data_IF_118786509088
#
_entry.id   IF_118786509088
#
_cell.length_a   1.000
_cell.length_b   1.000
_cell.length_c   1.000
_cell.angle_alpha   90.00
_cell.angle_beta   90.00
_cell.angle_gamma   90.00
#
_symmetry.space_group_name_H-M   'P 1'
#
loop_
_entity.id
_entity.type
_entity.pdbx_description
1 polymer ?
#
# COMPACT_ATOMS: atom_id res chain seq x y z
N UNK A 1 3.13 27.12 4.44
CA UNK A 1 3.81 26.29 3.30
C UNK A 1 3.24 25.81 2.03
N UNK A 2 2.93 25.75 0.44
CA UNK A 2 2.01 26.46 0.03
C UNK A 2 1.46 25.27 -1.02
N UNK A 3 0.39 24.69 -1.27
CA UNK A 3 0.20 23.54 -1.93
C UNK A 3 0.86 23.13 -3.03
N UNK A 4 1.02 24.51 -3.43
CA UNK A 4 1.31 24.55 -5.10
C UNK A 4 3.08 24.39 -5.27
N UNK A 5 3.81 24.82 -4.12
CA UNK A 5 5.07 24.30 -3.86
C UNK A 5 5.64 22.85 -3.49
N UNK A 6 4.72 22.10 -2.99
CA UNK A 6 4.70 20.58 -2.48
C UNK A 6 4.46 20.09 -3.63
N UNK A 7 3.58 20.30 -5.24
CA UNK A 7 3.25 20.05 -6.14
C UNK A 7 4.27 20.26 -7.02
N UNK A 8 5.18 21.17 -7.06
CA UNK A 8 6.27 21.74 -8.02
C UNK A 8 7.38 20.94 -7.48
N UNK A 9 7.62 20.60 -6.31
CA UNK A 9 9.26 19.75 -5.49
C UNK A 9 8.93 18.29 -6.10
N UNK A 10 7.34 17.64 -5.75
CA UNK A 10 7.10 16.48 -6.00
C UNK A 10 7.61 15.90 -7.57
N UNK A 11 7.32 16.92 -8.20
CA UNK A 11 7.48 16.64 -9.97
C UNK A 11 8.95 17.09 -10.33
N UNK A 12 9.74 17.22 -9.66
CA UNK A 12 11.54 17.17 -9.63
C UNK A 12 11.42 15.79 -9.29
N UNK A 13 10.59 15.26 -8.72
CA UNK A 13 11.98 13.87 -8.29
C UNK A 13 10.87 13.08 -8.86
N UNK A 14 9.82 13.42 -9.68
CA UNK A 14 9.14 12.10 -10.20
C UNK A 14 9.70 11.87 -12.00
N UNK A 15 10.39 10.75 -12.24
CA UNK A 15 10.71 10.25 -13.35
C UNK A 15 9.46 9.40 -14.27
N UNK A 16 8.89 10.25 -15.40
CA UNK A 16 8.14 9.78 -16.57
C UNK A 16 8.43 8.64 -17.31
N UNK A 17 9.77 8.51 -17.32
CA UNK A 17 10.15 7.66 -18.24
C UNK A 17 10.37 6.19 -17.13
N UNK A 18 9.87 5.68 -15.95
CA UNK A 18 9.53 4.67 -15.78
C UNK A 18 7.72 3.97 -15.54
N UNK A 19 7.99 3.12 -15.94
CA UNK A 19 6.66 2.70 -15.66
C UNK A 19 5.78 2.21 -13.95
N UNK A 20 4.93 2.64 -14.31
CA UNK A 20 4.33 2.61 -12.75
C UNK A 20 3.76 1.46 -12.85
N UNK A 21 4.11 1.42 -11.38
CA UNK A 21 4.13 -0.05 -10.24
C UNK A 21 2.34 -0.18 -10.28
N UNK A 22 1.98 -1.61 -10.10
CA UNK A 22 0.87 -2.00 -10.27
C UNK A 22 0.48 -2.41 -8.41
N UNK A 23 -0.52 -2.15 -7.72
CA UNK A 23 -0.59 -2.55 -6.38
C UNK A 23 -1.76 -3.61 -6.29
N UNK A 24 -1.58 -4.39 -5.29
CA UNK A 24 -2.68 -5.46 -5.16
C UNK A 24 -2.99 -5.60 -3.64
N UNK A 25 -4.26 -5.50 -3.33
CA UNK A 25 -4.35 -5.87 -1.63
C UNK A 25 -4.89 -7.16 -1.58
N UNK A 26 -4.50 -7.73 -0.52
CA UNK A 26 -4.93 -8.96 -0.07
C UNK A 26 -5.22 -9.21 1.52
N UNK A 27 -6.16 -10.10 1.72
CA UNK A 27 -7.38 -10.34 0.68
C UNK A 27 -8.08 -9.65 -0.02
N UNK A 28 -8.45 -9.96 -1.31
CA UNK A 28 -9.22 -8.81 -1.84
C UNK A 28 -10.84 -9.40 -1.26
N UNK A 29 -11.21 -8.69 -0.49
CA UNK A 29 -12.42 -9.49 0.38
C UNK A 29 -12.91 -8.19 1.60
N UNK A 30 -13.78 -8.14 2.00
CA UNK A 30 -14.29 -7.36 2.56
C UNK A 30 -13.70 -7.93 4.04
N UNK A 31 -12.71 -7.04 4.84
CA UNK A 31 -12.07 -7.30 5.95
C UNK A 31 -12.48 -6.69 7.39
N UNK A 32 -12.61 -7.57 8.29
CA UNK A 32 -12.95 -7.78 9.44
C UNK A 32 -11.94 -6.74 10.64
N UNK A 33 -11.92 -6.60 11.63
CA UNK A 33 -10.62 -5.91 12.71
C UNK A 33 -10.32 -7.46 12.80
N UNK A 34 -8.87 -7.17 13.48
CA UNK A 34 -8.23 -8.01 13.70
C UNK A 34 -7.47 -8.66 12.86
N UNK A 35 -7.83 -8.82 11.40
CA UNK A 35 -7.21 -9.80 10.44
C UNK A 35 -5.68 -9.04 9.99
N UNK A 36 -5.21 -9.63 9.52
CA UNK A 36 -3.70 -9.29 8.79
C UNK A 36 -4.00 -9.01 7.21
N UNK A 37 -3.67 -8.13 6.91
CA UNK A 37 -3.90 -7.20 5.19
C UNK A 37 -2.15 -7.28 4.75
N UNK A 38 -2.05 -7.19 3.38
CA UNK A 38 -1.17 -7.37 2.54
C UNK A 38 -1.20 -6.55 1.19
N UNK A 39 -0.68 -5.31 1.20
CA UNK A 39 -0.51 -4.86 -0.21
C UNK A 39 0.65 -5.42 -1.07
N UNK A 40 0.55 -5.84 -2.24
CA UNK A 40 1.98 -6.11 -2.57
C UNK A 40 2.21 -5.40 -3.85
N UNK A 41 3.47 -4.49 -4.02
CA UNK A 41 2.87 -3.94 -5.46
C UNK A 41 4.70 -4.62 -6.06
N UNK A 42 4.44 -4.44 -7.20
CA UNK A 42 5.04 -5.05 -8.03
C UNK A 42 5.35 -3.62 -9.70
N UNK A 43 6.88 -4.02 -9.68
CA UNK A 43 7.41 -3.36 -10.65
C UNK A 43 8.22 -3.98 -11.65
N UNK A 44 8.26 -3.51 -12.65
CA UNK A 44 9.10 -4.65 -14.38
C UNK A 44 10.63 -4.89 -14.05
N UNK A 45 11.13 -3.80 -13.10
CA UNK A 45 12.71 -3.65 -13.18
C UNK A 45 13.18 -3.97 -11.56
N UNK A 46 14.82 -4.35 -11.62
CA UNK A 46 14.92 -4.65 -10.44
C UNK A 46 14.71 -3.20 -9.67
N UNK A 47 14.39 -2.76 -8.43
CA UNK A 47 14.11 -1.45 -7.83
C UNK A 47 15.19 -1.43 -6.51
N UNK A 48 15.70 -0.39 -5.83
CA UNK A 48 16.21 0.18 -4.66
C UNK A 48 15.18 -0.26 -3.81
N UNK A 49 13.85 0.41 -3.92
CA UNK A 49 13.32 0.52 -2.72
C UNK A 49 11.85 0.93 -2.83
N UNK A 50 10.64 0.58 -2.43
CA UNK A 50 9.39 0.69 -2.48
C UNK A 50 8.83 1.66 -1.24
N UNK A 51 7.56 2.24 -1.83
CA UNK A 51 6.58 3.47 -0.75
C UNK A 51 5.43 2.73 -0.92
N UNK A 52 4.86 3.00 0.21
CA UNK A 52 3.65 2.87 0.46
C UNK A 52 3.13 4.13 1.09
N UNK A 53 1.62 4.55 0.33
CA UNK A 53 0.98 5.70 0.96
C UNK A 53 -0.55 5.09 0.66
N UNK A 54 -0.90 6.05 2.40
CA UNK A 54 -2.14 5.88 2.40
C UNK A 54 -2.64 7.57 2.16
N UNK A 55 -3.94 7.60 1.58
CA UNK A 55 -4.99 8.81 1.39
C UNK A 55 -4.13 10.07 1.12
N UNK A 56 -2.73 9.71 0.31
CA UNK A 56 -2.16 10.32 -1.22
C UNK A 56 -0.12 10.86 0.20
N UNK A 57 -0.56 10.21 1.52
CA UNK A 57 0.13 10.51 2.60
C UNK A 57 1.78 9.05 2.38
N UNK A 58 2.72 9.49 2.64
CA UNK A 58 3.47 8.36 2.81
C UNK A 58 3.40 7.71 4.07
N UNK A 59 2.88 6.38 4.04
CA UNK A 59 2.32 5.68 5.19
C UNK A 59 3.67 4.46 5.87
N UNK A 60 4.59 4.33 5.45
CA UNK A 60 5.60 3.33 5.29
C UNK A 60 6.09 3.45 4.45
N UNK A 61 7.95 3.62 4.61
CA UNK A 61 9.05 3.10 4.45
C UNK A 61 9.61 1.70 4.51
N UNK A 62 9.42 0.76 4.07
CA UNK A 62 10.11 -0.53 4.07
C UNK A 62 11.17 -0.22 2.77
N UNK A 63 12.74 -0.33 4.05
CA UNK A 63 13.79 -0.69 2.91
C UNK A 63 13.26 -1.88 2.25
N UNK A 64 13.16 -1.97 1.26
CA UNK A 64 12.73 -3.15 0.70
C UNK A 64 13.90 -3.52 0.09
N UNK A 65 14.36 -5.21 0.53
CA UNK A 65 15.96 -5.78 -0.04
C UNK A 65 16.31 -5.45 -1.58
N UNK A 66 17.20 -4.89 -1.79
CA UNK A 66 17.93 -4.83 -3.22
C UNK A 66 17.54 -5.45 -3.76
N UNK A 67 17.16 -5.39 -5.31
CA UNK A 67 16.30 -6.16 -6.18
C UNK A 67 15.61 -7.24 -6.08
N UNK A 68 14.53 -6.75 -5.60
CA UNK A 68 12.88 -7.85 -5.91
C UNK A 68 12.27 -6.66 -7.09
N UNK A 69 11.41 -7.23 -8.06
CA UNK A 69 10.70 -6.48 -8.60
C UNK A 69 9.59 -6.59 -7.67
N UNK A 70 8.97 -6.52 -6.88
CA UNK A 70 8.17 -6.44 -5.98
C UNK A 70 8.23 -6.35 -4.16
N UNK A 71 7.01 -6.23 -3.59
CA UNK A 71 7.36 -5.85 -2.15
C UNK A 71 6.17 -5.86 -1.83
N UNK A 72 6.26 -6.67 -0.23
CA UNK A 72 4.97 -6.61 0.34
C UNK A 72 4.81 -5.77 1.60
N UNK A 73 3.83 -5.33 1.87
CA UNK A 73 3.53 -4.38 3.04
C UNK A 73 2.32 -4.97 4.02
N UNK A 74 2.68 -5.54 5.56
CA UNK A 74 1.69 -6.20 5.81
C UNK A 74 1.36 -5.19 6.89
N UNK A 75 0.18 -5.06 7.03
CA UNK A 75 -0.44 -4.34 8.12
C UNK A 75 -1.45 -5.46 9.28
N UNK A 76 -0.82 -6.19 10.36
CA UNK A 76 -1.64 -6.90 11.03
C UNK A 76 -2.38 -6.26 11.89
N UNK A 77 -3.08 -7.04 12.33
CA UNK A 77 -4.28 -6.74 13.32
C UNK A 77 -4.93 -5.32 13.08
N UNK A 78 -6.05 -5.50 12.02
CA UNK A 78 -6.42 -4.06 11.17
C UNK A 78 -7.29 -3.67 12.16
N UNK A 79 -7.74 -2.54 12.20
CA UNK A 79 -8.41 -1.44 12.47
C UNK A 79 -9.34 -0.80 11.73
N UNK A 80 -10.60 0.21 11.90
CA UNK A 80 -11.04 0.88 11.01
C UNK A 80 -10.12 2.31 10.83
N UNK A 81 -8.86 2.70 11.67
CA UNK A 81 -8.46 3.54 11.34
C UNK A 81 -7.40 3.52 10.37
N UNK A 82 -7.28 2.32 9.72
CA UNK A 82 -6.56 1.83 8.63
C UNK A 82 -7.01 2.01 7.08
N UNK A 83 -8.65 1.96 7.29
CA UNK A 83 -9.52 2.34 6.26
C UNK A 83 -8.99 3.57 5.55
N UNK A 84 -8.87 3.03 4.22
CA UNK A 84 -8.54 4.32 3.25
C UNK A 84 -7.91 3.39 1.41
N UNK A 85 -7.52 4.78 0.81
CA UNK A 85 -7.16 4.98 -0.34
C UNK A 85 -5.58 4.20 -0.34
N UNK A 86 -4.89 3.38 -1.37
CA UNK A 86 -3.42 3.37 -1.00
C UNK A 86 -2.93 2.58 -2.23
N UNK A 87 -1.70 3.48 -2.23
CA UNK A 87 -1.14 3.18 -3.84
C UNK A 87 0.63 3.17 -3.39
N UNK A 88 1.09 3.02 -4.43
CA UNK A 88 2.52 2.50 -4.14
C UNK A 88 3.65 3.32 -5.50
N UNK A 89 4.95 3.48 -5.27
CA UNK A 89 5.71 4.32 -5.88
C UNK A 89 6.96 3.10 -5.89
N UNK A 90 7.96 3.28 -6.67
CA UNK A 90 9.27 2.80 -6.59
C UNK A 90 10.75 3.71 -7.06
N UNK A 91 11.82 3.36 -6.62
CA UNK A 91 12.96 4.26 -6.60
C UNK A 91 13.94 3.72 -7.32
N UNK A 92 14.55 3.26 -8.17
CA UNK A 92 15.72 2.87 -9.22
C UNK A 92 17.24 3.78 -8.71
N UNK A 93 16.36 4.87 -8.41
CA UNK A 93 17.74 5.80 -8.00
C UNK A 93 17.69 6.97 -6.59
N UNK A 94 17.99 6.43 -5.39
CA UNK A 94 17.25 7.54 -4.96
C UNK A 94 17.74 9.45 -5.62
N UNK A 95 17.06 10.46 -5.89
CA UNK A 95 15.78 10.63 -5.29
C UNK A 95 15.12 10.47 -5.81
N UNK A 96 15.12 10.12 -7.38
CA UNK A 96 14.09 9.85 -8.74
C UNK A 96 13.36 8.18 -8.27
N UNK A 97 11.98 8.69 -8.57
CA UNK A 97 10.75 7.72 -7.99
C UNK A 97 10.22 7.75 -9.75
N UNK A 98 9.50 6.70 -9.24
CA UNK A 98 8.01 5.75 -9.99
C UNK A 98 7.26 7.13 -10.00
N UNK A 99 6.28 7.41 -10.84
CA UNK A 99 4.53 7.63 -10.97
C UNK A 99 4.51 6.41 -9.83
N UNK A 100 2.76 7.22 -9.09
CA UNK A 100 2.13 6.36 -8.15
C UNK A 100 1.11 5.12 -8.88
N UNK A 101 1.33 4.11 -8.48
CA UNK A 101 0.23 3.07 -9.01
C UNK A 101 -1.04 3.27 -9.20
N UNK A 102 -1.80 2.58 -9.87
CA UNK A 102 -3.08 2.57 -9.24
C UNK A 102 -3.32 2.83 -7.83
N UNK A 103 -5.01 3.15 -7.15
CA UNK A 103 -5.15 2.85 -6.26
C UNK A 103 -6.12 1.68 -5.55
N UNK A 104 -5.98 1.15 -4.46
CA UNK A 104 -6.54 0.12 -4.02
C UNK A 104 -6.89 0.55 -2.60
N UNK A 105 -8.59 0.24 -2.20
CA UNK A 105 -9.37 0.71 -0.76
C UNK A 105 -9.68 -0.06 -0.06
N UNK A 106 -8.91 -0.59 1.09
CA UNK A 106 -9.31 -0.66 2.10
C UNK A 106 -10.46 -0.52 3.03
N UNK A 107 -11.49 -1.65 2.81
CA UNK A 107 -12.58 -1.44 4.00
C UNK A 107 -12.49 -1.87 5.15
N UNK A 108 -12.68 -1.70 6.47
CA UNK A 108 -12.60 -1.98 7.23
C UNK A 108 -13.63 -2.26 8.16
N UNK A 109 -14.80 -3.28 8.53
CA UNK A 109 -15.78 -3.53 9.01
C UNK A 109 -15.66 -3.66 10.69
N UNK A 110 -15.95 -2.73 11.61
CA UNK A 110 -15.54 -2.48 12.79
C UNK A 110 -16.56 -3.88 13.77
N UNK A 111 -17.31 -4.57 13.05
CA UNK A 111 -17.94 -5.90 13.62
C UNK A 111 -17.50 -7.28 13.18
N UNK A 112 -17.13 -7.86 14.37
CA UNK A 112 -16.70 -9.29 14.41
C UNK A 112 -18.28 -10.06 14.10
N UNK A 113 -18.18 -10.65 12.75
CA UNK A 113 -19.17 -11.99 12.84
C UNK A 113 -18.83 -12.70 13.56
N UNK A 114 -20.03 -12.83 14.82
CA UNK A 114 -19.23 -14.04 15.69
C UNK A 114 -19.64 -15.48 15.29
N UNK A 115 -17.86 -16.23 15.59
CA UNK A 115 -18.00 -17.42 14.48
C UNK A 115 -19.00 -18.03 15.48
N UNK A 116 -19.97 -18.59 14.15
CA UNK A 116 -21.40 -19.32 15.17
C UNK A 116 -20.54 -20.52 15.51
N UNK A 117 -20.37 -20.54 16.65
CA UNK A 117 -20.46 -22.03 17.58
C UNK A 117 -21.48 -22.46 17.28
N UNK A 118 -22.07 -23.31 16.34
CA UNK A 118 -22.98 -24.49 16.54
C UNK A 118 -22.55 -25.20 17.27
N UNK A 119 -23.60 -24.40 19.10
CA UNK A 119 -23.43 -25.30 20.18
C UNK A 119 -24.25 -26.77 20.21
N UNK A 120 -23.60 -27.41 19.66
CA UNK A 120 -23.98 -28.85 19.18
C UNK A 120 -25.36 -29.32 20.45
N UNK A 121 -26.56 -29.15 19.92
CA UNK A 121 -27.79 -29.44 20.85
C UNK A 121 -27.31 -30.91 20.62
N UNK A 122 -26.79 -32.17 21.32
CA UNK A 122 -26.96 -33.01 22.18
C UNK A 122 -26.63 -33.39 23.02
#
# INVERSE_FOLDING_TARGET
>A
MNVSFFLAVFLLFTDLGLPRPTIYLIPRKIIHKGITVNFSCVAMSPIQGFYLYKDGHKLKDLPVELHKTNATFSIPNVNCSHGGKYSCSYTLSYPFMSESSNEVELFVVGMQIPHLRLANFV
#
